data_IF_092453651253
#
_entry.id   IF_092453651253
#
_cell.length_a   1.000
_cell.length_b   1.000
_cell.length_c   1.000
_cell.angle_alpha   90.00
_cell.angle_beta   90.00
_cell.angle_gamma   90.00
#
_symmetry.space_group_name_H-M   'P 1'
#
loop_
_entity.id
_entity.type
_entity.pdbx_description
1 polymer ?
#
# COMPACT_ATOMS: atom_id res chain seq x y z
N UNK A 1 4.66 -16.05 11.60
CA UNK A 1 3.29 -15.56 11.20
C UNK A 1 3.67 -15.50 9.75
N UNK A 2 2.92 -15.56 9.09
CA UNK A 2 2.76 -15.33 7.33
C UNK A 2 1.53 -14.50 6.92
N UNK A 3 2.03 -13.39 5.87
CA UNK A 3 1.02 -12.99 5.30
C UNK A 3 0.25 -13.42 4.31
N UNK A 4 -0.79 -12.41 3.06
CA UNK A 4 -1.51 -13.30 2.56
C UNK A 4 -0.51 -13.15 1.21
N UNK A 5 -1.36 -13.67 0.39
CA UNK A 5 -0.79 -13.50 -0.79
C UNK A 5 -0.83 -12.21 -1.69
N UNK A 6 -0.64 -11.60 -2.48
CA UNK A 6 -0.77 -9.98 -3.13
C UNK A 6 -1.98 -10.49 -3.81
N UNK A 7 -2.60 -9.12 -3.41
CA UNK A 7 -4.16 -9.06 -4.06
C UNK A 7 -4.03 -7.99 -5.51
N UNK A 8 -3.73 -8.47 -6.42
CA UNK A 8 -3.50 -7.84 -7.61
C UNK A 8 -3.82 -8.36 -9.36
N UNK A 9 -3.96 -8.06 -10.34
CA UNK A 9 -4.34 -8.22 -11.75
C UNK A 9 -2.87 -7.85 -12.23
N UNK A 10 -2.24 -8.81 -12.99
CA UNK A 10 -1.03 -8.27 -13.67
C UNK A 10 -0.87 -7.45 -14.68
N UNK A 11 -2.51 -7.45 -15.78
CA UNK A 11 -2.81 -6.76 -16.83
C UNK A 11 -2.95 -5.00 -15.95
N UNK A 12 -3.84 -5.26 -15.02
CA UNK A 12 -4.27 -3.89 -14.94
C UNK A 12 -3.29 -2.94 -13.66
N UNK A 13 -2.70 -3.49 -13.07
CA UNK A 13 -2.17 -3.29 -11.29
C UNK A 13 -0.92 -1.85 -11.71
N UNK A 14 -1.35 -1.18 -11.40
CA UNK A 14 -0.17 0.48 -11.61
C UNK A 14 0.00 1.17 -10.19
N UNK A 15 -0.86 0.95 -9.46
CA UNK A 15 -0.17 1.05 -8.03
C UNK A 15 -0.94 0.31 -6.95
N UNK A 16 0.61 -0.17 -6.39
CA UNK A 16 0.62 -1.02 -5.27
C UNK A 16 0.64 -0.25 -3.90
N UNK A 17 -0.37 -0.70 -2.60
CA UNK A 17 -0.46 -0.19 -1.71
C UNK A 17 -0.44 -1.52 -0.73
N UNK A 18 1.02 -0.91 0.51
CA UNK A 18 1.88 -1.71 1.18
C UNK A 18 1.38 -1.56 2.34
N UNK A 19 0.55 -2.55 3.15
CA UNK A 19 1.41 -2.43 4.62
C UNK A 19 2.16 -3.07 5.09
N UNK A 20 2.87 -3.18 6.27
CA UNK A 20 3.95 -3.45 6.98
C UNK A 20 3.40 -5.05 7.44
N UNK A 21 2.27 -5.30 7.82
CA UNK A 21 2.48 -6.41 8.21
C UNK A 21 0.48 -6.96 8.69
N UNK A 22 0.13 -8.00 8.19
CA UNK A 22 -1.14 -8.01 8.79
C UNK A 22 -1.41 -8.27 10.55
N UNK A 23 -2.47 -7.65 10.94
CA UNK A 23 -2.52 -7.42 12.18
C UNK A 23 -3.24 -8.87 12.83
N UNK A 24 -3.71 -9.16 13.76
CA UNK A 24 -4.51 -10.58 14.41
C UNK A 24 -5.57 -10.84 13.78
N UNK A 25 -6.65 -9.61 13.80
CA UNK A 25 -7.75 -9.68 13.22
C UNK A 25 -7.83 -10.24 11.74
N UNK A 26 -7.00 -9.64 10.66
CA UNK A 26 -6.86 -9.71 9.84
C UNK A 26 -6.13 -10.97 9.56
N UNK A 27 -5.26 -11.94 10.34
CA UNK A 27 -5.20 -12.93 10.16
C UNK A 27 -5.63 -14.03 11.01
N UNK A 28 -6.68 -13.84 11.85
CA UNK A 28 -7.91 -14.45 11.87
C UNK A 28 -8.87 -14.75 10.74
N UNK A 29 -9.09 -13.59 10.17
CA UNK A 29 -10.26 -13.45 9.09
C UNK A 29 -9.88 -13.78 7.89
N UNK A 30 -8.24 -14.09 7.76
CA UNK A 30 -7.26 -14.42 6.58
C UNK A 30 -8.46 -13.17 5.51
N UNK A 31 -7.92 -11.99 6.24
CA UNK A 31 -8.80 -10.69 5.27
C UNK A 31 -7.75 -9.56 5.35
N UNK A 32 -7.25 -8.86 4.75
CA UNK A 32 -6.41 -8.00 4.75
C UNK A 32 -7.03 -6.33 5.28
N UNK A 33 -7.01 -5.94 6.13
CA UNK A 33 -7.45 -4.94 7.33
C UNK A 33 -9.01 -5.17 7.92
N UNK A 34 -8.90 -6.13 8.11
CA UNK A 34 -10.07 -6.64 8.83
C UNK A 34 -10.44 -6.55 10.48
N UNK A 35 -10.01 -5.61 11.12
CA UNK A 35 -10.30 -4.52 11.53
C UNK A 35 -11.29 -3.61 11.62
N UNK A 36 -12.62 -3.78 12.52
CA UNK A 36 -13.67 -2.99 12.16
C UNK A 36 -13.17 -1.40 12.20
N UNK A 37 -12.60 -1.17 13.11
CA UNK A 37 -11.89 0.04 13.41
C UNK A 37 -10.74 0.43 12.65
N UNK A 38 -10.30 -0.26 11.17
CA UNK A 38 -9.44 0.12 10.51
C UNK A 38 -9.72 1.04 9.61
N UNK A 39 -9.46 2.54 9.61
CA UNK A 39 -9.72 3.26 8.15
C UNK A 39 -9.59 2.51 6.80
N UNK A 40 -8.89 1.89 6.56
CA UNK A 40 -8.61 1.49 5.22
C UNK A 40 -9.92 0.98 3.82
N UNK A 41 -10.98 0.12 4.39
CA UNK A 41 -12.27 0.30 3.57
C UNK A 41 -12.82 1.19 3.23
N UNK A 42 -13.18 2.10 4.73
CA UNK A 42 -13.87 3.06 4.13
C UNK A 42 -13.08 4.64 3.33
N UNK A 43 -11.89 4.56 3.56
CA UNK A 43 -10.72 5.20 2.66
C UNK A 43 -11.11 4.55 1.03
N UNK A 44 -10.68 3.51 0.87
CA UNK A 44 -11.22 2.52 -0.49
C UNK A 44 -12.40 2.88 -0.82
N UNK A 45 -13.51 2.83 -0.17
CA UNK A 45 -14.72 3.46 -0.70
C UNK A 45 -14.87 4.23 -1.41
N UNK A 46 -14.43 5.49 0.01
CA UNK A 46 -14.73 6.91 -1.07
C UNK A 46 -13.83 7.08 -2.35
N UNK A 47 -11.94 6.60 -2.43
CA UNK A 47 -11.83 6.99 -3.26
C UNK A 47 -11.74 6.58 -4.59
N UNK A 48 -12.40 4.58 -4.55
CA UNK A 48 -12.32 3.62 -5.82
C UNK A 48 -13.82 3.39 -5.85
N UNK A 49 -14.60 3.19 -4.71
CA UNK A 49 -16.28 2.57 -4.78
C UNK A 49 -16.02 1.34 -3.94
N UNK A 50 -14.40 0.67 -3.58
CA UNK A 50 -14.10 -0.42 -2.50
C UNK A 50 -14.44 -0.36 -1.22
N UNK A 51 -16.07 0.31 -0.62
CA UNK A 51 -15.77 0.29 0.42
C UNK A 51 -16.68 -0.71 1.56
N UNK A 52 -16.88 -0.54 2.82
CA UNK A 52 -16.80 -1.49 3.53
C UNK A 52 -18.73 -2.08 3.45
N UNK A 53 -19.78 -1.15 2.83
CA UNK A 53 -20.75 -1.65 2.33
C UNK A 53 -20.53 -3.22 1.53
N UNK A 54 -19.74 -3.52 0.44
CA UNK A 54 -19.98 -4.08 -0.26
C UNK A 54 -18.91 -5.55 0.48
N UNK A 55 -19.39 -6.94 -0.46
CA UNK A 55 -18.34 -7.97 0.27
C UNK A 55 -17.13 -8.06 0.05
N UNK A 56 -16.30 -8.96 1.11
CA UNK A 56 -14.86 -8.62 1.08
C UNK A 56 -14.28 -9.00 -0.55
N UNK A 57 -14.75 -10.06 -1.13
CA UNK A 57 -14.00 -10.49 -2.87
C UNK A 57 -14.80 -9.47 -3.72
N UNK A 58 -15.38 -8.81 -3.35
CA UNK A 58 -16.04 -7.39 -4.42
C UNK A 58 -15.47 -6.65 -4.39
N UNK A 59 -14.64 -5.98 -2.97
CA UNK A 59 -14.17 -4.50 -2.32
C UNK A 59 -12.68 -5.13 -3.36
N UNK A 60 -12.32 -6.20 -3.14
CA UNK A 60 -11.24 -6.57 -4.05
C UNK A 60 -11.06 -6.43 -5.33
N UNK A 61 -12.15 -7.51 -6.28
CA UNK A 61 -12.29 -6.93 -7.50
C UNK A 61 -12.46 -5.58 -7.47
N UNK A 62 -13.20 -4.92 -7.16
CA UNK A 62 -12.78 -2.90 -7.77
C UNK A 62 -12.24 -2.39 -7.29
N UNK A 63 -10.82 -3.02 -6.57
CA UNK A 63 -9.52 -2.01 -6.30
C UNK A 63 -8.89 -3.07 -7.70
N UNK A 64 -8.40 -4.10 -7.98
CA UNK A 64 -8.21 -4.58 -9.11
C UNK A 64 -8.50 -4.16 -10.72
N UNK A 65 -9.97 -3.69 -10.90
CA UNK A 65 -10.23 -2.88 -11.64
C UNK A 65 -10.22 -2.00 -11.93
N UNK A 66 -9.56 -1.00 -10.69
CA UNK A 66 -8.82 0.35 -10.81
C UNK A 66 -7.54 0.46 -11.28
N UNK A 67 -6.81 -0.79 -11.50
CA UNK A 67 -5.68 -1.25 -11.34
C UNK A 67 -4.78 -0.50 -10.12
N UNK A 68 -5.46 -0.97 -8.67
CA UNK A 68 -4.77 -0.89 -7.42
C UNK A 68 -4.56 -2.40 -7.08
N UNK A 69 -3.45 -2.92 -6.35
CA UNK A 69 -2.67 -3.97 -5.93
C UNK A 69 -2.63 -3.91 -4.87
N UNK A 70 -2.86 -4.67 -3.85
CA UNK A 70 -2.58 -4.81 -2.21
C UNK A 70 -1.42 -6.31 -1.70
N UNK A 71 -1.01 -5.30 -0.96
CA UNK A 71 0.00 -6.55 -0.07
C UNK A 71 0.64 -6.17 0.85
N UNK A 72 1.85 -6.65 2.14
CA UNK A 72 2.50 -6.03 3.00
C UNK A 72 4.15 -6.03 2.42
N UNK A 73 4.88 -5.57 2.71
CA UNK A 73 6.34 -5.78 3.16
C UNK A 73 6.79 -6.85 3.19
N UNK A 74 6.73 -7.35 5.06
CA UNK A 74 6.58 -8.23 5.29
C UNK A 74 6.23 -9.19 5.02
N UNK A 75 6.79 -10.84 4.87
CA UNK A 75 6.47 -12.09 4.10
C UNK A 75 6.32 -12.85 5.83
N UNK A 76 6.76 -12.63 6.20
CA UNK A 76 6.71 -13.53 7.67
C UNK A 76 7.94 -12.90 8.71
N UNK A 77 7.48 -12.99 10.07
CA UNK A 77 7.82 -12.68 11.61
C UNK A 77 8.14 -13.50 12.36
N UNK A 78 9.02 -13.44 13.25
CA UNK A 78 8.67 -14.69 14.80
C UNK A 78 7.41 -13.85 15.56
N UNK A 79 7.50 -14.50 16.55
CA UNK A 79 6.20 -13.66 17.62
C UNK A 79 6.81 -14.68 18.58
N UNK A 80 7.61 -13.62 19.67
CA UNK A 80 7.63 -13.89 20.99
C UNK A 80 7.21 -14.31 22.12
N UNK A 81 6.00 -15.02 22.46
CA UNK A 81 4.80 -15.37 23.12
C UNK A 81 3.55 -14.89 22.46
N UNK A 82 2.70 -15.08 23.18
CA UNK A 82 1.27 -14.54 23.24
C UNK A 82 0.74 -12.90 23.07
N UNK A 83 1.49 -12.16 23.37
CA UNK A 83 1.00 -10.61 23.14
C UNK A 83 1.29 -10.14 21.79
N UNK A 84 0.32 -9.38 21.39
CA UNK A 84 0.54 -8.16 20.33
C UNK A 84 1.90 -7.53 19.83
N UNK A 85 3.03 -7.29 21.09
CA UNK A 85 3.62 -6.29 21.22
C UNK A 85 5.57 -7.46 21.02
N UNK A 86 4.59 -8.41 20.72
CA UNK A 86 6.14 -9.35 20.66
C UNK A 86 6.18 -9.71 19.09
N UNK A 87 6.33 -9.13 17.98
CA UNK A 87 6.84 -9.27 16.88
C UNK A 87 8.06 -8.86 16.71
N UNK A 88 8.75 -9.74 16.52
CA UNK A 88 10.46 -9.51 16.22
C UNK A 88 10.95 -8.88 14.97
N UNK A 89 11.15 -7.54 14.69
CA UNK A 89 11.02 -6.79 13.51
C UNK A 89 12.40 -7.59 13.06
N UNK A 90 13.46 -8.40 14.05
CA UNK A 90 14.58 -8.85 13.40
C UNK A 90 14.98 -10.20 12.73
N UNK A 91 13.83 -10.81 12.80
CA UNK A 91 13.58 -11.91 11.83
C UNK A 91 12.67 -11.56 11.34
N UNK A 92 12.39 -10.64 10.87
CA UNK A 92 11.02 -10.86 9.39
C UNK A 92 11.61 -10.36 8.42
N UNK A 93 11.22 -11.18 7.37
CA UNK A 93 11.57 -11.07 5.81
C UNK A 93 10.66 -10.45 5.11
N UNK A 94 11.19 -9.77 4.18
CA UNK A 94 10.37 -9.07 3.37
C UNK A 94 9.80 -10.37 2.11
N UNK A 95 8.89 -9.94 1.57
CA UNK A 95 7.94 -10.76 0.21
C UNK A 95 8.96 -10.28 -0.77
N UNK A 96 8.93 -11.04 -1.96
CA UNK A 96 9.52 -11.28 -2.95
C UNK A 96 8.60 -10.15 -3.98
N UNK A 97 9.34 -8.90 -3.87
CA UNK A 97 9.32 -8.07 -4.88
C UNK A 97 9.62 -8.45 -5.80
N UNK A 98 11.03 -8.55 -6.30
CA UNK A 98 11.43 -8.48 -7.16
C UNK A 98 10.62 -9.62 -8.31
N UNK A 99 10.34 -10.76 -8.18
CA UNK A 99 9.36 -11.83 -9.06
C UNK A 99 7.79 -10.90 -9.09
N UNK A 100 7.32 -10.64 -8.32
CA UNK A 100 6.13 -9.46 -8.05
C UNK A 100 6.32 -8.46 -8.99
N UNK A 101 7.12 -7.44 -8.92
CA UNK A 101 7.06 -6.40 -9.92
C UNK A 101 7.80 -6.78 -11.33
N UNK A 102 8.29 -8.15 -11.90
CA UNK A 102 8.64 -8.67 -13.15
C UNK A 102 7.24 -8.89 -13.15
N UNK A 103 6.45 -9.31 -12.91
CA UNK A 103 5.03 -10.02 -13.17
C UNK A 103 4.03 -9.05 -13.34
N UNK A 104 4.14 -7.92 -12.54
CA UNK A 104 3.34 -6.27 -12.98
C UNK A 104 4.07 -5.45 -13.26
N UNK A 105 4.19 -5.54 -14.45
CA UNK A 105 5.54 -4.45 -15.12
C UNK A 105 4.73 -2.70 -15.14
N UNK A 106 3.64 -2.67 -14.80
CA UNK A 106 2.55 -1.21 -15.44
C UNK A 106 3.15 -0.78 -13.60
N UNK A 107 2.94 -1.38 -12.85
CA UNK A 107 3.16 -0.73 -11.40
C UNK A 107 4.70 0.45 -11.45
N UNK A 108 4.14 1.57 -11.19
CA UNK A 108 4.82 2.30 -11.52
C UNK A 108 5.14 3.46 -9.92
N UNK A 109 4.07 2.89 -8.92
CA UNK A 109 3.75 3.75 -7.67
C UNK A 109 3.53 2.67 -6.86
N UNK A 110 4.31 2.98 -5.56
CA UNK A 110 3.95 2.07 -4.23
C UNK A 110 3.55 3.32 -3.76
N UNK A 111 2.47 2.76 -2.71
CA UNK A 111 2.02 4.21 -1.54
C UNK A 111 1.91 3.21 -0.35
N UNK A 112 2.67 3.87 0.58
CA UNK A 112 3.34 3.08 1.98
C UNK A 112 1.65 3.57 3.07
N UNK A 113 0.84 2.16 3.58
CA UNK A 113 0.15 2.30 4.85
C UNK A 113 0.94 2.56 6.04
N UNK A 114 1.79 3.67 6.01
CA UNK A 114 2.52 3.89 7.49
C UNK A 114 4.00 3.73 7.08
N UNK A 115 4.74 4.08 8.29
CA UNK A 115 6.33 4.43 8.48
C UNK A 115 6.63 3.17 8.52
N UNK A 116 6.32 2.37 9.13
CA UNK A 116 6.96 0.78 9.25
C UNK A 116 7.44 0.09 7.87
N UNK A 117 5.97 -0.15 6.67
CA UNK A 117 5.94 -0.30 5.76
C UNK A 117 7.17 0.42 4.77
N UNK A 118 7.25 2.08 4.91
CA UNK A 118 8.25 2.81 4.00
C UNK A 118 9.62 2.47 4.31
N UNK A 119 9.77 2.22 5.72
CA UNK A 119 11.08 1.89 6.48
C UNK A 119 11.30 0.62 6.05
N UNK A 120 10.88 -0.64 6.14
CA UNK A 120 11.31 -1.80 5.62
C UNK A 120 11.13 -2.12 3.91
N UNK A 121 10.11 -1.69 3.63
CA UNK A 121 10.81 -1.45 2.10
C UNK A 121 12.29 -1.02 1.48
N UNK A 122 12.45 -0.06 2.18
CA UNK A 122 13.66 1.18 1.63
C UNK A 122 14.65 0.52 1.60
N UNK A 123 14.56 -0.08 3.24
CA UNK A 123 15.93 -1.23 3.60
C UNK A 123 16.22 -2.54 2.87
N UNK A 124 14.76 -3.44 2.90
CA UNK A 124 14.82 -4.72 2.30
C UNK A 124 14.83 -5.13 0.70
N UNK A 125 13.73 -4.08 0.38
CA UNK A 125 13.41 -4.00 -1.04
C UNK A 125 14.28 -3.45 -2.13
N UNK A 126 14.10 -2.10 -2.13
CA UNK A 126 14.65 -0.97 -2.84
C UNK A 126 16.02 -1.23 -3.27
N UNK A 127 17.12 -2.12 -2.29
CA UNK A 127 17.84 -2.27 -3.09
C UNK A 127 17.81 -3.34 -4.29
N UNK A 128 16.91 -3.89 -4.55
CA UNK A 128 16.91 -5.58 -5.44
C UNK A 128 15.76 -4.82 -6.42
N UNK A 129 15.43 -3.93 -6.51
CA UNK A 129 13.96 -3.90 -7.49
C UNK A 129 14.27 -2.39 -8.28
N UNK A 130 13.56 -2.37 -9.37
CA UNK A 130 13.87 -1.29 -10.47
C UNK A 130 13.19 0.30 -9.43
N UNK A 131 13.42 1.59 -10.04
CA UNK A 131 12.78 2.50 -9.60
C UNK A 131 11.30 2.33 -9.59
N UNK A 132 10.96 3.31 -8.48
CA UNK A 132 9.08 3.08 -8.22
C UNK A 132 8.97 5.11 -8.07
N UNK A 133 8.08 5.37 -8.02
CA UNK A 133 7.66 6.44 -7.60
C UNK A 133 6.93 6.12 -6.32
N UNK A 134 7.11 6.60 -4.98
CA UNK A 134 7.23 6.03 -3.45
C UNK A 134 6.33 6.97 -2.78
N UNK A 135 5.22 7.00 -2.21
CA UNK A 135 4.91 7.90 -1.02
C UNK A 135 3.80 7.49 0.19
N UNK A 136 4.19 7.95 1.16
CA UNK A 136 3.95 7.65 2.58
C UNK A 136 2.77 7.87 2.90
N UNK A 137 1.45 7.30 3.23
CA UNK A 137 0.58 7.94 3.65
C UNK A 137 0.15 7.59 5.24
N UNK A 138 -0.43 8.24 5.78
CA UNK A 138 -0.91 7.78 7.15
C UNK A 138 -1.67 6.84 7.70
N UNK A 139 -1.33 5.98 8.86
CA UNK A 139 -1.56 4.54 9.09
C UNK A 139 -3.32 4.52 8.90
N UNK A 140 -3.97 3.57 8.38
CA UNK A 140 -5.38 3.23 8.25
C UNK A 140 -5.24 2.60 9.95
N UNK A 141 -4.26 1.84 10.62
CA UNK A 141 -4.77 1.24 11.80
C UNK A 141 -5.75 2.11 12.94
N UNK A 142 -5.82 1.79 13.88
CA UNK A 142 -6.66 2.12 14.66
C UNK A 142 -5.63 2.68 16.02
N UNK A 143 -4.76 2.46 16.30
CA UNK A 143 -3.25 2.37 16.50
C UNK A 143 -2.67 4.04 15.96
N UNK A 144 -2.98 4.43 14.94
CA UNK A 144 -2.98 5.69 14.41
C UNK A 144 -3.94 6.68 14.78
N UNK A 145 -4.33 6.99 16.22
CA UNK A 145 -5.33 7.54 16.39
C UNK A 145 -5.07 9.02 16.42
N UNK A 146 -4.12 9.51 16.66
CA UNK A 146 -3.18 10.93 16.15
C UNK A 146 -4.20 11.92 14.91
N UNK A 147 -4.64 11.36 14.19
CA UNK A 147 -4.99 12.08 13.14
C UNK A 147 -6.91 11.27 13.07
N UNK A 148 -8.01 12.12 12.60
CA UNK A 148 -9.19 11.63 12.20
C UNK A 148 -9.65 11.05 10.69
N UNK A 149 -10.44 10.49 10.68
CA UNK A 149 -10.72 9.46 9.48
C UNK A 149 -10.75 10.81 8.28
N UNK A 150 -11.39 11.54 8.35
CA UNK A 150 -11.51 12.47 7.23
C UNK A 150 -10.30 13.32 6.72
N UNK A 151 -9.24 13.49 8.00
CA UNK A 151 -7.86 14.05 7.75
C UNK A 151 -7.01 12.96 7.04
N UNK A 152 -7.52 11.66 7.51
CA UNK A 152 -6.69 10.28 6.41
C UNK A 152 -7.22 10.23 5.06
N UNK A 153 -8.25 10.56 5.27
CA UNK A 153 -9.02 10.31 3.85
C UNK A 153 -8.47 11.57 2.59
N UNK A 154 -8.21 12.86 3.45
CA UNK A 154 -7.61 14.01 2.60
C UNK A 154 -6.33 13.85 2.00
N UNK A 155 -5.39 13.32 2.88
CA UNK A 155 -4.09 12.62 2.79
C UNK A 155 -3.79 11.40 1.58
N UNK A 156 -4.44 10.48 2.11
CA UNK A 156 -5.11 9.33 1.14
C UNK A 156 -5.36 9.81 -0.25
N UNK A 157 -6.46 11.00 -0.62
CA UNK A 157 -6.62 11.17 -2.03
C UNK A 157 -6.05 12.70 -2.27
N UNK A 158 -4.84 13.42 -1.74
CA UNK A 158 -3.80 14.15 -2.23
C UNK A 158 -2.89 13.34 -2.69
N UNK A 159 -2.60 12.57 -1.95
CA UNK A 159 -1.05 11.33 -2.29
C UNK A 159 -1.21 10.74 -3.10
N UNK A 160 -2.54 10.37 -3.86
CA UNK A 160 -2.55 9.31 -4.86
C UNK A 160 -3.26 10.03 -6.12
N UNK A 161 -3.78 11.35 -6.24
CA UNK A 161 -4.02 11.59 -7.14
C UNK A 161 -2.33 11.32 -8.47
N UNK A 162 -2.74 11.29 -9.40
CA UNK A 162 -1.59 11.27 -10.50
C UNK A 162 -1.02 12.78 -10.78
N UNK A 163 0.62 12.68 -10.10
CA UNK A 163 1.09 13.97 -10.45
C UNK A 163 1.11 14.50 -11.64
N UNK A 164 0.22 15.61 -11.64
CA UNK A 164 0.70 16.07 -13.01
C UNK A 164 2.23 16.31 -13.33
N UNK A 165 2.76 16.16 -13.83
CA UNK A 165 4.13 16.54 -14.47
C UNK A 165 3.79 17.61 -15.39
N UNK A 166 4.07 18.47 -14.41
CA UNK A 166 4.42 19.93 -14.94
C UNK A 166 4.78 20.16 -16.90
N UNK A 167 4.13 20.65 -17.56
CA UNK A 167 4.54 20.56 -19.18
C UNK A 167 5.98 21.12 -18.66
N UNK A 168 6.96 20.67 -19.82
CA UNK A 168 8.11 21.24 -19.85
C UNK A 168 8.27 22.15 -20.98
N UNK A 169 8.22 23.24 -20.15
CA UNK A 169 7.78 24.69 -21.00
C UNK A 169 8.92 25.16 -21.34
N UNK A 170 10.26 24.45 -22.06
CA UNK A 170 11.26 24.95 -22.82
C UNK A 170 11.40 25.19 -23.75
N UNK A 171 10.08 26.40 -24.75
CA UNK A 171 10.10 26.97 -25.80
C UNK A 171 11.46 28.28 -25.76
N UNK A 172 12.11 27.08 -26.70
CA UNK A 172 13.27 27.82 -27.49
C UNK A 172 12.57 28.65 -28.14
N UNK A 173 12.92 30.12 -27.63
CA UNK A 173 12.67 30.95 -29.37
C UNK A 173 14.23 32.03 -28.76
N UNK A 174 15.02 32.07 -29.36
CA UNK A 174 16.07 32.97 -29.46
C UNK A 174 15.83 33.26 -30.85
N UNK A 175 15.87 34.70 -30.94
CA UNK A 175 15.90 35.74 -32.56
C UNK A 175 15.42 35.70 -33.44
N UNK A 176 14.66 36.80 -34.28
CA UNK A 176 16.13 37.34 -34.85
C UNK A 176 16.06 39.09 -34.53
N UNK A 177 17.30 39.66 -34.66
CA UNK A 177 17.63 40.49 -35.02
C UNK A 177 18.78 40.23 -35.50
#
# INVERSE_FOLDING_TARGET
MHCFAPVADPATARLLILGSMPGLASLQAGRYYAHPRNGFWPIMGALFGAGPQLAYEERLAVLMRAGVALWDVLASCERQGSLDTAIDLRSAQANDFAAFLQAHPLIGRVAFNGALAQTRFRRDVMPHVRRLDMVRLPSTSPAHASLSMDAKLVAWREALQPNRTAPLEGSAKNNPS
#
